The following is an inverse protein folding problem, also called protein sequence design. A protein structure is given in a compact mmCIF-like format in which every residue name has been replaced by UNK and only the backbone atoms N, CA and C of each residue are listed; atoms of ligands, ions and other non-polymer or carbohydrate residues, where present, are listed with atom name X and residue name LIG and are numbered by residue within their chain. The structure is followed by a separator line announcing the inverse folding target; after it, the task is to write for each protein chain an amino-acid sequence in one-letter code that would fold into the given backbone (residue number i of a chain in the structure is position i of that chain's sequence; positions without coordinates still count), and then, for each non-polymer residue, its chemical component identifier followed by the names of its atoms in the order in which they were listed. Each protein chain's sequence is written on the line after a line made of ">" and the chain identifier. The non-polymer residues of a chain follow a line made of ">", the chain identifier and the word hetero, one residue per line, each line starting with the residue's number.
data_IF_827347739426
#
_entry.id   IF_827347739426
#
_cell.length_a   1.000
_cell.length_b   1.000
_cell.length_c   1.000
_cell.angle_alpha   90.00
_cell.angle_beta   90.00
_cell.angle_gamma   90.00
#
_symmetry.space_group_name_H-M   'P 1'
#
loop_
_entity.id
_entity.type
_entity.pdbx_description
1 polymer ?
#
# COMPACT_ATOMS: atom_id res chain seq x y z
N UNK A 1 -21.59 -15.76 1.52
CA UNK A 1 -21.71 -15.74 0.33
C UNK A 1 -20.26 -15.28 -0.62
N UNK A 2 -19.33 -16.21 -1.07
CA UNK A 2 -17.84 -15.92 -1.27
C UNK A 2 -18.32 -15.14 -2.95
N UNK A 3 -17.68 -13.74 -2.60
CA UNK A 3 -17.86 -12.79 -4.49
C UNK A 3 -16.42 -13.58 -3.78
N UNK A 4 -16.57 -13.86 -6.14
CA UNK A 4 -15.43 -14.52 -6.67
C UNK A 4 -14.97 -13.39 -6.80
N UNK A 5 -13.48 -13.44 -6.32
CA UNK A 5 -12.73 -11.76 -6.83
C UNK A 5 -12.02 -12.26 -8.71
N UNK A 6 -12.82 -11.62 -9.06
CA UNK A 6 -12.33 -11.08 -10.56
C UNK A 6 -11.27 -10.36 -10.92
N UNK A 7 -10.17 -10.93 -11.77
CA UNK A 7 -9.78 -10.24 -11.89
C UNK A 7 -9.75 -8.64 -12.98
N UNK A 8 -9.34 -7.68 -12.69
CA UNK A 8 -9.56 -6.59 -13.66
C UNK A 8 -9.96 -6.63 -14.69
N UNK A 9 -8.70 -7.39 -15.51
CA UNK A 9 -8.49 -8.03 -16.93
C UNK A 9 -9.71 -9.08 -17.21
N UNK A 10 -10.11 -9.52 -16.74
CA UNK A 10 -11.69 -10.44 -16.98
C UNK A 10 -12.75 -9.62 -17.03
N UNK A 11 -12.59 -8.19 -16.60
CA UNK A 11 -14.54 -7.63 -16.79
C UNK A 11 -14.31 -7.57 -18.64
N UNK A 12 -12.98 -7.85 -18.87
CA UNK A 12 -13.23 -7.21 -20.86
C UNK A 12 -14.05 -8.54 -21.59
N UNK A 13 -15.10 -9.42 -20.96
CA UNK A 13 -15.00 -10.81 -21.79
C UNK A 13 -16.31 -10.49 -21.69
N UNK A 14 -17.23 -9.79 -20.94
CA UNK A 14 -18.77 -9.59 -20.90
C UNK A 14 -19.57 -8.25 -21.82
N UNK A 15 -18.67 -7.52 -22.40
CA UNK A 15 -19.37 -6.31 -22.90
C UNK A 15 -19.12 -6.56 -24.78
N UNK A 16 -20.38 -6.81 -25.48
CA UNK A 16 -20.63 -6.71 -26.64
C UNK A 16 -21.02 -5.24 -27.26
N UNK A 17 -20.69 -5.06 -28.10
CA UNK A 17 -20.68 -3.55 -29.01
C UNK A 17 -21.97 -3.10 -28.57
N UNK A 18 -22.92 -2.35 -28.31
CA UNK A 18 -23.57 -0.87 -28.93
C UNK A 18 -24.31 -0.54 -27.41
N UNK A 19 -24.21 0.92 -26.86
CA UNK A 19 -25.05 1.63 -27.60
C UNK A 19 -25.10 3.25 -26.58
N UNK A 20 -24.74 4.24 -27.21
CA UNK A 20 -24.64 5.67 -26.87
C UNK A 20 -25.81 5.83 -26.24
N UNK A 21 -25.11 6.37 -24.74
CA UNK A 21 -26.06 6.40 -23.99
C UNK A 21 -25.54 8.05 -22.80
N UNK A 22 -26.11 9.85 -23.41
CA UNK A 22 -25.88 10.37 -22.68
C UNK A 22 -25.47 10.49 -21.02
N UNK A 23 -24.08 11.61 -20.79
CA UNK A 23 -24.14 11.94 -19.94
C UNK A 23 -24.88 12.65 -18.57
N UNK A 24 -25.20 12.40 -16.94
CA UNK A 24 -26.14 13.64 -16.37
C UNK A 24 -25.09 14.51 -16.11
N UNK A 25 -25.51 15.98 -15.79
CA UNK A 25 -24.66 16.52 -15.30
C UNK A 25 -24.12 16.69 -13.85
N UNK A 26 -23.33 17.04 -13.34
CA UNK A 26 -22.91 16.99 -11.90
C UNK A 26 -22.68 18.17 -11.70
N UNK A 27 -23.17 18.63 -10.12
CA UNK A 27 -23.98 19.91 -9.72
C UNK A 27 -22.29 20.75 -9.67
N UNK A 28 -22.25 21.66 -9.67
CA UNK A 28 -20.86 22.57 -9.25
C UNK A 28 -20.83 22.64 -8.15
N UNK A 29 -19.64 21.83 -6.84
CA UNK A 29 -19.90 22.73 -5.96
C UNK A 29 -18.27 23.46 -5.95
N UNK A 30 -18.16 24.55 -5.11
CA UNK A 30 -17.48 25.83 -5.17
C UNK A 30 -16.45 25.84 -3.91
N UNK A 31 -15.39 25.34 -4.13
CA UNK A 31 -13.86 26.32 -3.21
C UNK A 31 -14.54 26.04 -1.80
N UNK A 32 -13.92 25.62 -1.22
CA UNK A 32 -13.10 25.11 0.26
C UNK A 32 -12.09 26.18 0.49
N UNK A 33 -12.44 26.98 1.53
CA UNK A 33 -10.56 27.95 1.73
C UNK A 33 -9.72 26.65 2.10
N UNK A 34 -8.39 27.26 1.76
CA UNK A 34 -7.26 26.74 2.08
C UNK A 34 -7.05 26.23 3.59
N UNK A 35 -6.98 24.95 4.39
CA UNK A 35 -7.40 24.82 5.91
C UNK A 35 -5.23 24.72 5.83
N UNK A 36 -5.69 25.40 7.20
CA UNK A 36 -4.21 25.34 7.78
C UNK A 36 -3.33 23.73 8.15
N UNK A 37 -2.07 23.54 7.61
CA UNK A 37 -1.63 21.98 8.22
C UNK A 37 -2.22 22.04 9.48
N UNK A 38 -2.50 20.43 9.92
CA UNK A 38 -2.69 20.49 11.36
C UNK A 38 -1.10 20.22 11.83
N UNK A 39 -1.13 20.93 13.18
CA UNK A 39 -0.08 20.70 14.02
C UNK A 39 0.60 18.98 14.33
N UNK A 40 1.68 19.20 14.52
CA UNK A 40 2.25 17.98 14.94
C UNK A 40 1.48 17.28 15.77
N UNK A 41 0.63 16.26 15.82
CA UNK A 41 -0.41 15.61 16.71
C UNK A 41 0.64 14.42 17.50
N UNK A 42 0.34 14.75 18.52
CA UNK A 42 -0.11 13.92 19.58
C UNK A 42 0.41 12.03 19.63
N UNK A 43 1.81 11.66 20.47
CA UNK A 43 2.06 9.81 20.52
C UNK A 43 1.13 9.02 20.32
N UNK A 44 1.01 8.24 19.58
CA UNK A 44 0.73 7.33 18.66
C UNK A 44 -0.06 6.36 19.83
N UNK A 45 -1.32 6.12 19.90
CA UNK A 45 -1.83 5.21 20.59
C UNK A 45 -1.12 3.80 20.83
N UNK A 46 -1.07 3.31 21.71
CA UNK A 46 -0.53 2.20 22.27
C UNK A 46 -1.63 1.28 22.22
N UNK A 47 -1.18 -0.21 21.19
CA UNK A 47 -2.17 -1.47 21.26
C UNK A 47 -1.48 -1.95 22.59
N UNK A 48 -2.91 -3.12 22.85
CA UNK A 48 -2.41 -4.24 23.77
C UNK A 48 -1.38 -5.17 23.76
N UNK A 49 -0.30 -5.75 24.21
CA UNK A 49 0.22 -6.70 23.98
C UNK A 49 -0.55 -7.91 22.82
N UNK A 50 0.72 -8.48 21.89
CA UNK A 50 -0.27 -9.53 20.94
C UNK A 50 -1.09 -10.38 21.81
N UNK A 51 -0.45 -11.32 22.63
CA UNK A 51 -0.64 -12.22 23.94
C UNK A 51 -2.55 -11.34 24.23
N UNK A 52 -2.90 -9.97 24.26
CA UNK A 52 -3.52 -9.72 24.82
C UNK A 52 -4.90 -9.33 23.69
N UNK A 53 -4.14 -9.48 22.37
CA UNK A 53 -5.36 -8.65 21.22
C UNK A 53 -6.39 -10.02 21.38
N UNK A 54 -7.84 -9.04 21.16
CA UNK A 54 -9.05 -10.10 21.19
C UNK A 54 -9.98 -9.37 20.10
N UNK A 55 -11.22 -10.17 20.04
CA UNK A 55 -11.95 -9.39 19.46
C UNK A 55 -12.79 -8.57 19.70
N UNK A 56 -13.14 -8.30 21.36
CA UNK A 56 -13.26 -7.34 21.82
C UNK A 56 -12.29 -6.10 21.77
N UNK A 57 -11.21 -5.99 21.85
CA UNK A 57 -10.21 -5.14 21.99
C UNK A 57 -10.18 -4.26 20.02
N UNK A 58 -9.97 -5.52 19.20
CA UNK A 58 -9.42 -5.23 17.95
C UNK A 58 -11.07 -5.02 16.76
N UNK A 59 -12.42 -5.47 17.45
CA UNK A 59 -13.49 -5.24 16.67
C UNK A 59 -13.63 -6.01 15.34
N UNK A 60 -12.48 -7.01 15.13
CA UNK A 60 -12.22 -8.08 14.29
C UNK A 60 -12.93 -9.49 14.45
N UNK A 61 -13.61 -9.93 13.72
CA UNK A 61 -13.89 -11.62 13.64
C UNK A 61 -13.26 -12.67 14.49
N UNK A 62 -13.79 -13.33 14.95
CA UNK A 62 -13.01 -14.28 15.63
C UNK A 62 -11.69 -14.88 14.38
N UNK A 63 -12.28 -15.00 13.00
CA UNK A 63 -11.89 -15.36 12.11
C UNK A 63 -10.12 -14.78 11.63
N UNK A 64 -10.64 -13.00 11.64
CA UNK A 64 -9.68 -12.47 10.74
C UNK A 64 -8.31 -12.21 11.83
N UNK A 65 -9.23 -12.22 13.31
CA UNK A 65 -7.99 -12.66 14.51
C UNK A 65 -6.90 -13.61 14.43
N UNK A 66 -8.08 -14.56 14.03
CA UNK A 66 -6.47 -15.96 13.73
C UNK A 66 -6.11 -15.62 12.65
N UNK A 67 -6.21 -14.92 11.60
CA UNK A 67 -5.39 -14.84 10.51
C UNK A 67 -4.29 -13.55 10.71
N UNK A 68 -4.60 -12.86 11.67
CA UNK A 68 -3.77 -11.83 12.30
C UNK A 68 -2.74 -12.42 12.93
N UNK A 69 -2.93 -13.38 14.21
CA UNK A 69 -1.55 -13.69 15.19
C UNK A 69 -1.01 -15.30 13.77
N UNK A 70 -1.73 -15.59 13.12
CA UNK A 70 -1.15 -16.55 12.08
C UNK A 70 0.37 -15.83 11.68
N UNK A 71 -0.45 -14.37 10.42
CA UNK A 71 0.50 -13.63 10.11
C UNK A 71 1.75 -13.38 10.75
N UNK A 72 1.28 -12.87 11.89
CA UNK A 72 2.18 -12.57 12.60
C UNK A 72 3.08 -13.19 13.50
N UNK A 73 3.27 -14.19 13.72
CA UNK A 73 3.92 -15.02 13.86
C UNK A 73 4.76 -15.75 13.16
N UNK A 74 4.42 -16.03 11.96
CA UNK A 74 4.79 -16.40 10.70
C UNK A 74 6.11 -15.26 10.44
N UNK A 75 5.75 -14.06 10.21
CA UNK A 75 7.02 -12.49 10.19
C UNK A 75 7.50 -12.59 11.43
N UNK A 76 6.90 -13.07 12.45
CA UNK A 76 8.22 -12.85 13.29
C UNK A 76 9.29 -13.96 13.50
N UNK A 77 8.65 -14.70 12.85
CA UNK A 77 9.85 -16.56 12.29
C UNK A 77 10.55 -16.18 11.21
N UNK A 78 10.27 -15.58 9.84
CA UNK A 78 10.73 -15.67 8.53
C UNK A 78 11.67 -14.26 8.24
N UNK A 79 11.23 -13.31 8.74
CA UNK A 79 11.91 -11.98 8.45
C UNK A 79 13.23 -11.60 9.01
N UNK A 80 13.07 -12.29 9.99
CA UNK A 80 14.82 -12.80 10.49
C UNK A 80 16.03 -13.42 9.79
N UNK A 81 15.63 -14.17 9.33
CA UNK A 81 16.41 -15.53 7.51
C UNK A 81 16.15 -14.34 6.80
N UNK A 82 14.75 -14.40 5.98
CA UNK A 82 14.86 -12.91 4.92
C UNK A 82 16.14 -11.43 5.22
N UNK A 83 15.98 -10.90 6.60
CA UNK A 83 17.12 -10.36 6.71
C UNK A 83 18.46 -10.17 6.33
N UNK A 84 18.39 -11.51 6.94
CA UNK A 84 20.41 -12.23 6.62
C UNK A 84 20.81 -12.58 5.28
N UNK A 85 19.34 -12.75 4.59
CA UNK A 85 20.00 -13.28 2.93
C UNK A 85 19.12 -12.06 1.75
N UNK A 86 19.09 -11.24 2.61
CA UNK A 86 19.11 -9.66 1.78
C UNK A 86 20.33 -8.73 1.49
N UNK A 87 20.23 -7.78 0.62
CA UNK A 87 21.11 -6.86 0.48
C UNK A 87 20.74 -5.91 1.29
N UNK A 88 22.44 -5.51 2.27
CA UNK A 88 22.09 -4.62 3.55
C UNK A 88 21.63 -3.33 3.05
N UNK A 89 21.14 -2.77 1.59
CA UNK A 89 20.64 -1.61 1.76
C UNK A 89 19.12 -1.71 1.59
N UNK A 90 18.94 -2.42 1.12
CA UNK A 90 17.27 -3.40 1.07
C UNK A 90 17.03 -3.76 2.25
N UNK A 91 17.72 -3.58 3.27
CA UNK A 91 16.55 -4.28 4.63
C UNK A 91 15.44 -3.18 5.24
N UNK A 92 15.55 -1.70 4.82
CA UNK A 92 14.79 -0.93 4.70
C UNK A 92 13.81 -1.21 4.16
N UNK A 93 13.22 -1.46 3.03
CA UNK A 93 12.55 -1.89 1.99
C UNK A 93 11.75 -3.18 2.82
N UNK A 94 12.53 -3.78 2.83
CA UNK A 94 11.56 -5.28 3.33
C UNK A 94 11.07 -4.60 5.28
N UNK A 95 11.39 -4.25 5.76
CA UNK A 95 10.66 -3.64 7.12
C UNK A 95 9.99 -2.33 7.06
N UNK A 96 9.80 -1.48 6.02
CA UNK A 96 9.06 -0.84 5.85
C UNK A 96 7.24 -1.30 5.12
N UNK A 97 7.32 -2.56 4.68
CA UNK A 97 6.73 -3.35 4.08
C UNK A 97 5.52 -3.98 5.12
N UNK A 98 4.61 -3.98 5.02
CA UNK A 98 3.07 -4.40 5.63
C UNK A 98 2.27 -5.22 5.04
N UNK A 99 1.88 -6.13 5.14
CA UNK A 99 0.44 -6.84 5.13
C UNK A 99 -0.97 -6.58 5.50
N UNK A 100 -1.32 -6.92 5.03
CA UNK A 100 -3.03 -6.21 5.41
C UNK A 100 -3.53 -7.91 6.24
N UNK A 101 -3.43 -7.98 7.37
CA UNK A 101 -3.76 -8.53 8.51
C UNK A 101 -4.93 -9.41 7.87
N UNK A 102 -6.41 -9.09 7.75
CA UNK A 102 -7.33 -9.55 7.54
C UNK A 102 -7.39 -10.57 6.30
N UNK A 103 -9.22 -11.28 5.92
CA UNK A 103 -8.99 -12.14 5.22
C UNK A 103 -8.59 -11.35 3.34
N UNK A 104 -8.68 -9.81 3.21
CA UNK A 104 -8.17 -9.67 2.20
C UNK A 104 -6.79 -9.67 2.01
N UNK A 105 -5.94 -10.16 0.92
CA UNK A 105 -4.59 -9.99 0.36
C UNK A 105 -4.63 -8.47 0.03
N UNK A 106 -3.43 -7.72 0.54
CA UNK A 106 -2.59 -6.59 -0.05
C UNK A 106 -1.41 -6.50 0.68
N UNK A 107 -0.45 -5.60 0.31
CA UNK A 107 0.56 -4.90 0.45
C UNK A 107 0.58 -3.64 0.86
N UNK A 108 1.00 -3.06 1.66
CA UNK A 108 1.37 -1.32 1.65
C UNK A 108 2.54 -1.33 2.48
N UNK A 109 3.24 0.11 2.29
CA UNK A 109 4.85 0.27 2.43
C UNK A 109 4.22 1.85 3.15
N UNK A 110 5.38 1.63 4.25
CA UNK A 110 5.37 3.09 5.43
C UNK A 110 6.47 3.97 4.19
N UNK A 111 5.66 5.30 4.13
CA UNK A 111 6.74 6.52 3.62
C UNK A 111 6.89 7.46 4.47
N UNK A 112 6.17 7.54 5.66
CA UNK A 112 7.00 8.44 6.37
C UNK A 112 7.44 8.12 8.24
N UNK A 113 8.51 8.51 8.91
CA UNK A 113 8.90 7.90 9.83
C UNK A 113 7.08 7.70 10.97
N UNK A 114 6.27 8.86 10.68
CA UNK A 114 4.99 9.41 10.77
C UNK A 114 3.73 7.82 11.37
N UNK A 115 4.14 7.09 10.16
CA UNK A 115 3.42 6.07 9.78
C UNK A 115 2.09 6.47 8.89
N UNK A 116 3.03 6.94 7.61
CA UNK A 116 2.18 7.28 6.66
C UNK A 116 1.99 6.07 5.81
N UNK A 117 1.48 5.73 5.56
CA UNK A 117 1.03 4.66 4.40
C UNK A 117 0.25 4.43 2.99
N UNK A 118 1.81 3.87 2.37
CA UNK A 118 0.68 3.90 0.76
C UNK A 118 0.37 2.76 0.14
N UNK A 119 -0.79 2.75 -0.53
CA UNK A 119 -1.24 1.24 -0.79
C UNK A 119 -2.09 1.42 -2.13
N UNK A 120 -2.56 0.38 -3.03
CA UNK A 120 -3.13 0.18 -3.35
C UNK A 120 -4.98 0.57 -3.35
N UNK A 121 -5.85 1.40 -3.73
CA UNK A 121 -7.07 2.04 -3.29
C UNK A 121 -8.07 0.83 -3.34
N UNK A 122 -8.02 -0.68 -4.14
CA UNK A 122 -8.88 -1.32 -4.00
C UNK A 122 -8.07 -2.06 -2.98
N UNK A 123 -7.21 -2.17 -2.42
CA UNK A 123 -6.57 -2.96 -1.38
C UNK A 123 -7.58 -2.37 -0.07
N UNK A 124 -7.65 -0.92 0.05
CA UNK A 124 -9.00 -0.77 0.62
C UNK A 124 -10.19 -1.02 0.81
N UNK A 125 -10.71 -0.21 -0.71
CA UNK A 125 -12.09 -0.29 -0.93
C UNK A 125 -12.10 -0.92 -2.66
N UNK A 126 -12.75 -2.07 -3.17
CA UNK A 126 -12.57 -2.32 -4.50
C UNK A 126 -13.43 -1.09 -5.16
N UNK A 127 -15.08 -0.88 -4.55
CA UNK A 127 -15.67 0.23 -4.80
C UNK A 127 -16.05 1.49 -4.13
N UNK A 128 -15.49 2.58 -5.02
CA UNK A 128 -15.78 3.97 -4.32
C UNK A 128 -16.35 4.16 -3.55
N UNK A 129 -17.93 3.68 -3.70
CA UNK A 129 -19.40 3.78 -3.04
C UNK A 129 -19.57 2.82 -1.98
N UNK A 130 -18.69 1.79 -1.72
CA UNK A 130 -18.41 1.00 -0.61
C UNK A 130 -17.57 1.67 0.33
N UNK A 131 -16.56 2.25 0.08
CA UNK A 131 -15.77 3.20 0.75
C UNK A 131 -16.22 3.41 2.25
N UNK A 132 -16.05 2.63 3.35
CA UNK A 132 -16.95 2.90 4.43
C UNK A 132 -15.72 4.04 5.41
N UNK A 133 -16.21 5.60 5.69
CA UNK A 133 -16.11 6.73 5.79
C UNK A 133 -15.63 6.25 7.78
N UNK A 134 -14.45 6.15 8.11
CA UNK A 134 -13.93 5.99 9.22
C UNK A 134 -13.85 4.27 9.45
N UNK A 135 -13.65 3.42 8.68
CA UNK A 135 -13.20 2.27 8.45
C UNK A 135 -11.63 1.87 8.79
N UNK A 136 -11.91 1.03 9.60
CA UNK A 136 -10.27 0.82 10.37
C UNK A 136 -9.94 -0.51 9.96
N UNK A 137 -8.62 -0.26 9.07
CA UNK A 137 -7.51 -1.48 8.66
C UNK A 137 -6.19 -1.83 9.60
N UNK A 138 -6.30 -2.82 9.43
CA UNK A 138 -5.28 -3.78 10.36
C UNK A 138 -3.82 -4.62 9.38
N UNK A 139 -3.02 -3.96 10.01
CA UNK A 139 -2.31 -4.32 9.01
C UNK A 139 -0.65 -4.69 10.10
N UNK A 140 0.48 -5.46 9.61
CA UNK A 140 1.25 -5.91 10.23
C UNK A 140 2.88 -5.83 9.06
N UNK A 141 3.29 -4.74 9.76
CA UNK A 141 4.66 -4.36 9.59
C UNK A 141 5.43 -6.10 9.52
N UNK A 142 6.32 -5.91 8.35
CA UNK A 142 7.33 -7.29 7.83
C UNK A 142 8.31 -7.77 9.56
N UNK A 143 8.07 -7.04 10.71
CA UNK A 143 8.96 -7.42 11.60
C UNK A 143 7.87 -8.24 12.73
N UNK A 144 7.06 -8.02 12.15
CA UNK A 144 5.33 -8.66 12.75
C UNK A 144 5.01 -7.66 13.82
N UNK A 145 5.30 -6.52 13.92
CA UNK A 145 4.67 -5.21 14.52
C UNK A 145 3.45 -4.99 13.96
N UNK A 146 2.27 -5.13 14.34
CA UNK A 146 0.55 -5.04 14.64
C UNK A 146 0.32 -3.36 14.53
N UNK A 147 -0.06 -3.04 13.37
CA UNK A 147 -0.62 -1.79 13.59
C UNK A 147 -2.05 -1.06 13.03
N UNK A 148 -2.98 -0.28 13.60
CA UNK A 148 -3.64 -0.04 13.18
C UNK A 148 -4.19 1.41 12.16
N UNK A 149 -4.56 1.41 11.32
CA UNK A 149 -4.29 2.13 10.34
C UNK A 149 -5.76 2.86 9.44
N UNK A 150 -6.15 4.30 9.40
CA UNK A 150 -7.50 4.57 9.03
C UNK A 150 -6.62 5.26 7.50
N UNK A 151 -7.76 4.99 6.39
CA UNK A 151 -7.59 5.49 4.94
C UNK A 151 -8.10 7.24 5.41
N UNK A 152 -6.97 8.27 5.01
CA UNK A 152 -6.77 9.51 4.65
C UNK A 152 -7.18 10.20 3.63
N UNK A 153 -6.60 9.51 2.30
CA UNK A 153 -6.92 9.58 1.06
C UNK A 153 -7.47 8.45 0.24
N UNK A 154 -7.97 8.66 -1.34
CA UNK A 154 -8.09 7.76 -1.94
C UNK A 154 -8.61 8.18 -3.23
N UNK A 155 -8.19 7.55 -4.44
CA UNK A 155 -7.88 7.82 -5.15
C UNK A 155 -8.10 6.26 -6.62
N UNK A 156 -9.35 6.44 -6.88
CA UNK A 156 -9.61 4.62 -7.74
C UNK A 156 -9.16 4.86 -9.15
N UNK A 157 -9.12 6.13 -9.61
CA UNK A 157 -8.29 6.82 -11.02
C UNK A 157 -7.01 6.03 -11.40
N UNK A 158 -6.05 6.87 -10.28
CA UNK A 158 -4.61 6.19 -10.01
C UNK A 158 -4.82 4.99 -9.17
N UNK A 159 -5.59 4.42 -8.78
CA UNK A 159 -5.53 2.99 -7.75
C UNK A 159 -4.83 3.28 -6.26
N UNK A 160 -4.47 4.73 -5.91
CA UNK A 160 -4.20 4.47 -4.76
C UNK A 160 -4.65 5.42 -3.57
N UNK A 161 -3.95 4.93 -2.55
CA UNK A 161 -5.11 5.05 -0.93
C UNK A 161 -3.77 5.43 -0.20
N UNK A 162 -3.76 7.11 0.80
CA UNK A 162 -3.08 6.98 1.84
C UNK A 162 -3.76 6.67 3.28
N UNK A 163 -2.90 6.23 3.97
CA UNK A 163 -3.30 5.51 5.17
C UNK A 163 -2.60 5.94 6.12
N UNK A 164 -3.37 6.36 7.28
CA UNK A 164 -2.62 7.14 8.49
C UNK A 164 -2.82 6.10 9.85
N UNK A 165 -1.53 5.43 10.56
CA UNK A 165 -1.29 4.60 11.66
C UNK A 165 -1.73 5.51 12.69
N UNK A 166 -3.13 5.07 13.55
CA UNK A 166 -3.40 5.64 14.72
C UNK A 166 -3.44 4.86 15.68
N UNK A 167 -2.81 3.68 15.11
CA UNK A 167 -2.26 2.54 17.35
C UNK A 167 -1.21 2.16 16.51
N UNK A 168 -0.34 1.20 17.20
CA UNK A 168 0.90 0.68 17.07
C UNK A 168 0.91 -0.83 18.04
N UNK A 169 1.50 -1.82 18.36
CA UNK A 169 2.17 -2.84 18.87
C UNK A 169 3.51 -1.75 19.53
N UNK A 170 3.51 -2.04 20.99
CA UNK A 170 5.02 -1.60 21.07
C UNK A 170 6.33 -2.52 20.92
N UNK A 171 7.16 -1.87 20.15
CA UNK A 171 8.12 -2.10 20.04
C UNK A 171 8.83 -2.78 21.02
N UNK A 172 9.36 -3.98 21.54
CA UNK A 172 10.41 -4.24 22.61
C UNK A 172 11.39 -4.01 22.99
N UNK A 173 11.80 -3.60 21.44
CA UNK A 173 13.14 -3.24 21.41
C UNK A 173 13.68 -1.75 21.35
N UNK A 174 12.30 -0.88 21.99
CA UNK A 174 12.47 0.37 22.19
C UNK A 174 13.02 0.54 23.70
N UNK A 175 12.91 -0.44 24.35
CA UNK A 175 13.13 -0.08 25.82
C UNK A 175 15.05 0.52 26.14
N UNK A 176 15.56 0.36 24.97
CA UNK A 176 16.87 1.08 25.12
C UNK A 176 16.91 2.31 24.78
N UNK A 177 16.16 3.25 24.47
CA UNK A 177 16.04 4.92 24.44
C UNK A 177 16.40 5.45 25.89
N UNK A 178 18.41 5.93 25.96
CA UNK A 178 18.70 6.11 26.97
C UNK A 178 18.19 7.18 28.12
N UNK A 179 18.37 6.83 29.32
CA UNK A 179 17.62 8.00 30.38
C UNK A 179 18.17 9.80 30.06
N UNK A 180 17.19 10.08 29.08
CA UNK A 180 17.63 11.90 29.27
C UNK A 180 16.36 12.01 29.55
N UNK A 181 16.08 12.73 30.79
CA UNK A 181 14.56 12.83 31.55
C UNK A 181 14.21 14.11 31.11
N UNK A 182 14.53 14.56 29.71
CA UNK A 182 14.22 16.58 29.69
C UNK A 182 13.35 16.19 28.42
N UNK A 183 13.08 14.95 27.91
CA UNK A 183 12.39 15.27 26.27
C UNK A 183 11.03 14.15 26.45
N UNK A 184 9.93 14.87 27.46
CA UNK A 184 8.67 13.80 27.77
C UNK A 184 7.70 13.81 26.26
N UNK A 185 8.03 13.26 25.60
CA UNK A 185 7.61 12.61 24.28
C UNK A 185 7.81 11.10 23.79
N UNK A 186 7.65 10.19 23.98
CA UNK A 186 7.65 8.71 23.20
C UNK A 186 7.31 8.77 22.22
N UNK A 187 7.82 9.48 20.73
CA UNK A 187 8.04 9.24 19.31
C UNK A 187 7.75 8.04 19.48
N UNK A 188 7.16 7.01 18.45
CA UNK A 188 7.08 6.00 18.20
C UNK A 188 7.67 6.35 16.47
N UNK A 189 8.88 5.80 16.00
CA UNK A 189 8.91 6.10 14.97
C UNK A 189 8.74 4.79 14.07
N UNK A 190 8.68 4.71 12.67
CA UNK A 190 8.51 3.96 11.95
C UNK A 190 10.03 3.61 11.10
N UNK A 191 10.43 2.43 10.64
CA UNK A 191 10.94 1.97 9.11
C UNK A 191 9.99 2.47 8.25
N UNK A 192 10.49 3.37 7.25
CA UNK A 192 10.38 4.10 5.85
C UNK A 192 10.57 4.04 4.99
N UNK A 193 10.58 4.28 3.46
CA UNK A 193 10.70 4.38 2.28
C UNK A 193 11.03 5.62 1.79
N UNK A 194 11.96 6.06 1.09
CA UNK A 194 11.40 7.47 0.17
C UNK A 194 11.19 7.23 -0.76
N UNK A 195 10.51 7.71 -1.51
CA UNK A 195 10.22 7.89 -2.77
C UNK A 195 11.48 8.15 -4.04
N UNK A 196 11.98 7.85 -4.61
CA UNK A 196 12.56 7.80 -5.59
C UNK A 196 12.47 9.48 -5.97
N UNK A 197 13.29 10.76 -5.81
CA UNK A 197 13.52 11.78 -6.38
C UNK A 197 12.94 11.78 -8.44
N UNK A 198 13.72 10.72 -8.84
CA UNK A 198 13.54 10.57 -10.50
C UNK A 198 13.00 9.54 -11.04
N UNK A 199 12.67 9.51 -11.44
CA UNK A 199 11.69 8.69 -12.36
C UNK A 199 12.60 6.67 -12.79
N UNK A 200 12.85 6.06 -13.24
CA UNK A 200 13.44 4.96 -12.96
C UNK A 200 13.66 4.85 -14.70
N UNK A 201 15.11 4.64 -14.75
CA UNK A 201 15.56 4.17 -16.46
C UNK A 201 15.16 2.86 -16.93
N UNK A 202 14.60 2.78 -18.19
CA UNK A 202 14.27 1.18 -18.56
C UNK A 202 15.37 0.54 -18.32
N UNK A 203 14.72 -0.85 -17.98
CA UNK A 203 15.79 -1.70 -17.22
C UNK A 203 16.69 -1.95 -16.03
N UNK A 204 16.23 -0.46 -15.40
CA UNK A 204 16.99 -0.41 -14.07
C UNK A 204 16.40 -1.53 -13.14
N UNK A 205 17.02 -1.88 -12.57
CA UNK A 205 17.18 -3.13 -11.59
C UNK A 205 16.01 -2.83 -10.30
N UNK A 206 15.43 -3.97 -9.81
CA UNK A 206 14.29 -3.51 -9.27
C UNK A 206 14.45 -4.93 -8.01
N UNK A 207 13.28 -4.46 -6.64
CA UNK A 207 12.80 -5.27 -5.95
C UNK A 207 11.77 -4.66 -5.65
N UNK A 208 10.71 -6.05 -5.73
CA UNK A 208 9.01 -5.72 -5.02
C UNK A 208 9.13 -6.84 -4.13
N UNK A 209 8.28 -6.29 -2.67
CA UNK A 209 8.24 -7.14 -1.66
C UNK A 209 6.81 -6.76 -1.38
N UNK A 210 5.80 -8.33 -1.20
CA UNK A 210 4.41 -8.05 -1.23
C UNK A 210 4.23 -9.55 -0.44
N UNK A 211 3.19 -9.16 -0.51
CA UNK A 211 2.09 -10.60 0.64
C UNK A 211 1.30 -11.24 -1.22
N UNK A 212 2.07 -12.35 -0.99
CA UNK A 212 1.10 -13.33 -2.13
C UNK A 212 -0.09 -13.95 -1.16
N UNK A 213 -1.38 -14.62 -1.99
CA UNK A 213 -2.46 -14.51 -1.08
C UNK A 213 -2.01 -16.15 -0.62
N UNK A 214 -2.91 -16.62 0.54
CA UNK A 214 -2.73 -17.93 1.14
C UNK A 214 -3.75 -18.98 0.38
N UNK A 215 -4.45 -18.36 -0.75
CA UNK A 215 -5.27 -19.59 -1.26
C UNK A 215 -4.97 -18.81 -3.07
N UNK A 216 -4.77 -20.19 -3.46
CA UNK A 216 -4.34 -20.30 -5.23
C UNK A 216 -5.34 -19.82 -5.34
N UNK A 217 -5.76 -19.26 -6.08
CA UNK A 217 -7.06 -18.32 -6.83
C UNK A 217 -6.84 -18.79 -8.68
N UNK A 218 -5.61 -19.32 -9.10
CA UNK A 218 -5.78 -20.49 -9.91
C UNK A 218 -6.31 -21.89 -10.02
N UNK A 219 -6.20 -21.95 -9.04
CA UNK A 219 -6.69 -23.84 -9.10
C UNK A 219 -8.02 -24.12 -9.42
N UNK A 220 -8.22 -25.04 -9.72
CA UNK A 220 -9.64 -25.56 -10.30
C UNK A 220 -10.91 -25.92 -8.95
N UNK A 221 -10.07 -26.25 -7.49
CA UNK A 221 -11.00 -26.08 -6.50
C UNK A 221 -10.79 -24.79 -5.40
N UNK A 222 -11.87 -24.08 -5.13
CA UNK A 222 -11.21 -23.01 -4.30
C UNK A 222 -11.03 -23.77 -3.20
N UNK A 223 -10.07 -22.83 -1.74
CA UNK A 223 -10.03 -22.98 -0.74
C UNK A 223 -8.42 -23.49 -0.66
N UNK A 224 -7.67 -23.71 -1.74
CA UNK A 224 -6.72 -24.43 -2.43
C UNK A 224 -5.06 -23.91 -1.72
N UNK A 225 -4.54 -23.95 -0.68
CA UNK A 225 -3.20 -23.13 -0.07
C UNK A 225 -2.19 -22.55 -1.42
N UNK A 226 -1.58 -21.82 -1.36
CA UNK A 226 -0.24 -21.85 -2.33
C UNK A 226 0.84 -22.07 -1.80
N UNK A 227 0.91 -22.55 -0.10
CA UNK A 227 1.93 -22.80 0.29
C UNK A 227 2.87 -20.94 0.41
N UNK A 228 2.47 -20.48 -0.07
CA UNK A 228 3.67 -19.05 0.14
C UNK A 228 4.10 -18.69 1.45
N UNK A 229 4.85 -18.38 1.75
CA UNK A 229 5.38 -17.36 2.46
C UNK A 229 4.54 -16.20 2.60
N UNK A 230 4.34 -15.27 4.36
CA UNK A 230 3.20 -14.01 4.15
C UNK A 230 4.14 -12.92 3.41
N UNK A 231 5.37 -12.94 2.98
CA UNK A 231 5.91 -11.85 2.31
C UNK A 231 6.72 -13.02 1.38
N UNK A 232 6.60 -12.46 0.16
CA UNK A 232 7.57 -12.81 -0.80
C UNK A 232 8.99 -11.67 -1.37
N UNK A 233 10.08 -11.95 -1.91
CA UNK A 233 11.03 -11.28 -2.16
C UNK A 233 11.29 -11.59 -3.78
N UNK A 234 10.76 -10.70 -4.37
CA UNK A 234 11.20 -10.69 -6.20
C UNK A 234 12.04 -9.53 -6.76
N UNK A 235 12.82 -10.00 -7.48
CA UNK A 235 14.03 -9.24 -8.38
C UNK A 235 13.77 -9.24 -9.38
N UNK A 236 13.57 -8.28 -10.49
CA UNK A 236 12.96 -7.87 -11.51
C UNK A 236 14.29 -6.19 -12.34
N UNK A 237 13.38 -6.14 -12.93
CA UNK A 237 13.63 -4.77 -13.77
C UNK A 237 12.45 -3.96 -14.32
N UNK A 238 12.47 -2.61 -14.36
CA UNK A 238 11.91 -1.92 -14.97
C UNK A 238 11.57 -1.76 -16.30
N UNK A 239 10.12 -2.30 -16.71
CA UNK A 239 10.10 -2.53 -18.38
C UNK A 239 9.45 -1.36 -19.08
N UNK A 240 9.43 -0.14 -18.68
CA UNK A 240 8.89 1.37 -19.16
C UNK A 240 7.68 1.48 -18.76
N UNK A 241 6.96 2.66 -19.08
CA UNK A 241 5.14 2.58 -19.45
C UNK A 241 4.99 1.84 -20.37
N UNK A 242 3.44 1.71 -20.59
CA UNK A 242 2.70 0.73 -21.55
C UNK A 242 2.50 2.14 -22.36
N UNK A 243 2.71 1.53 -24.40
CA UNK A 243 2.39 2.50 -25.45
C UNK A 243 1.14 3.32 -25.10
N UNK A 244 1.05 4.33 -25.42
CA UNK A 244 -0.39 5.19 -24.94
C UNK A 244 -0.53 5.32 -23.47
N UNK A 245 -0.59 4.75 -22.78
CA UNK A 245 -1.14 4.75 -21.53
C UNK A 245 -0.88 5.98 -20.90
N UNK A 246 -1.72 6.73 -19.89
CA UNK A 246 -1.72 7.41 -18.85
C UNK A 246 -0.88 7.51 -17.93
N UNK A 247 -0.10 8.45 -17.31
CA UNK A 247 0.58 7.55 -16.09
C UNK A 247 -0.01 7.84 -14.90
N UNK A 248 -0.98 8.64 -14.98
CA UNK A 248 -2.28 9.08 -13.80
C UNK A 248 -2.97 8.21 -13.65
N UNK A 249 -3.40 7.49 -14.53
CA UNK A 249 -4.63 6.33 -14.87
C UNK A 249 -4.66 4.55 -14.50
N UNK A 250 -5.04 4.28 -13.32
CA UNK A 250 -4.40 2.96 -13.06
C UNK A 250 -5.80 2.44 -12.91
N UNK A 251 -7.30 2.56 -13.11
CA UNK A 251 -8.38 2.53 -13.44
C UNK A 251 -8.47 0.40 -13.75
N UNK A 252 -7.99 0.71 -14.94
CA UNK A 252 -8.03 -0.76 -15.75
C UNK A 252 -6.62 -1.91 -15.40
N UNK A 253 -5.20 -1.38 -15.73
CA UNK A 253 -4.66 -2.18 -15.41
C UNK A 253 -3.27 -1.54 -14.92
N UNK A 254 -2.92 -0.33 -15.49
CA UNK A 254 -1.43 0.69 -14.93
C UNK A 254 -0.64 0.70 -15.74
N UNK A 255 -0.36 1.79 -16.22
CA UNK A 255 1.07 1.86 -16.82
C UNK A 255 2.01 1.83 -17.07
N UNK A 256 2.57 1.39 -15.65
CA UNK A 256 3.98 1.03 -15.42
C UNK A 256 4.01 -0.58 -15.73
N UNK A 257 5.54 -0.62 -16.19
CA UNK A 257 5.72 -2.20 -16.74
C UNK A 257 6.64 -2.48 -15.45
N UNK A 258 6.70 -4.06 -15.63
CA UNK A 258 7.90 -4.67 -14.90
C UNK A 258 7.83 -5.96 -14.63
N UNK A 259 8.87 -6.52 -14.75
CA UNK A 259 8.86 -8.25 -14.67
C UNK A 259 9.28 -8.98 -12.80
N UNK A 260 8.94 -8.23 -11.92
CA UNK A 260 9.43 -8.61 -10.86
C UNK A 260 8.29 -9.64 -10.94
N UNK A 261 8.44 -10.96 -10.45
CA UNK A 261 7.49 -11.90 -10.01
C UNK A 261 6.56 -11.74 -8.97
N UNK A 262 4.87 -11.51 -9.04
CA UNK A 262 3.86 -11.38 -8.04
C UNK A 262 3.12 -12.20 -8.75
N UNK A 263 2.04 -11.84 -7.33
CA UNK A 263 0.63 -13.15 -7.37
C UNK A 263 -0.10 -12.28 -7.02
N UNK A 264 -1.51 -12.64 -6.66
CA UNK A 264 -2.56 -12.56 -6.24
C UNK A 264 -2.18 -11.70 -4.42
N UNK A 265 -2.53 -10.70 -3.78
CA UNK A 265 -2.51 -10.02 -2.69
C UNK A 265 -1.20 -9.22 -3.30
N UNK A 266 -0.38 -9.07 -3.97
CA UNK A 266 0.82 -8.10 -4.14
C UNK A 266 0.33 -7.10 -4.45
N UNK A 267 -0.99 -6.45 -4.44
CA UNK A 267 -1.17 -5.03 -4.91
C UNK A 267 -1.07 -3.87 -3.57
N UNK A 268 -0.72 -2.83 -3.98
CA UNK A 268 0.59 -2.52 -2.88
C UNK A 268 1.64 -2.40 -2.64
N UNK A 269 2.36 -3.25 -3.23
CA UNK A 269 3.52 -3.37 -2.57
C UNK A 269 4.47 -2.87 -3.55
N UNK A 270 5.52 -2.29 -3.07
CA UNK A 270 6.90 -1.04 -3.15
C UNK A 270 7.46 -2.04 -4.36
N UNK A 271 7.81 -0.98 -5.15
CA UNK A 271 8.58 -1.08 -6.41
C UNK A 271 9.74 -0.58 -6.23
N UNK A 272 11.32 -1.32 -5.44
CA UNK A 272 12.05 -0.13 -5.49
C UNK A 272 13.11 -0.25 -6.38
N UNK A 273 14.10 0.73 -6.35
CA UNK A 273 15.70 0.70 -6.94
C UNK A 273 16.23 -0.27 -6.26
N UNK A 274 17.04 -1.07 -6.49
CA UNK A 274 17.51 -2.65 -5.62
C UNK A 274 18.97 -1.27 -5.46
N UNK A 275 19.62 -1.03 -5.99
CA UNK A 275 20.86 -0.02 -5.49
C UNK A 275 20.90 0.24 -4.36
N UNK A 276 19.54 1.79 -4.33
CA UNK A 276 19.71 1.73 -3.35
C UNK A 276 18.26 2.02 -2.29
N UNK A 277 17.23 1.44 -2.96
CA UNK A 277 15.93 0.95 -2.51
C UNK A 277 14.91 2.00 -2.44
N UNK A 278 15.03 3.11 -3.04
CA UNK A 278 14.21 4.50 -3.48
C UNK A 278 12.86 3.86 -3.76
N UNK A 279 11.76 3.88 -3.51
CA UNK A 279 10.27 3.54 -4.36
C UNK A 279 10.17 4.71 -5.60
N UNK A 280 9.98 3.96 -6.78
CA UNK A 280 10.04 3.99 -8.14
C UNK A 280 8.55 3.78 -8.79
N UNK A 281 7.52 3.28 -8.00
CA UNK A 281 6.01 2.57 -8.47
C UNK A 281 5.71 1.86 -7.39
N UNK A 282 4.59 1.18 -7.98
CA UNK A 282 3.73 0.21 -6.62
C UNK A 282 3.17 -0.42 -7.91
N UNK A 283 3.24 -1.97 -7.14
CA UNK A 283 2.00 -3.24 -7.95
C UNK A 283 0.92 -2.90 -7.95
N UNK A 284 0.26 -3.23 -8.63
CA UNK A 284 -1.38 -3.20 -8.62
C UNK A 284 -2.30 -4.68 -9.20
N UNK A 285 -1.52 -4.83 -10.81
CA UNK A 285 -1.61 -5.69 -11.48
C UNK A 285 -0.59 -6.54 -12.17
N UNK A 286 -1.50 -7.60 -13.51
CA UNK A 286 -0.72 -8.00 -14.51
C UNK A 286 -2.05 -8.24 -15.30
N UNK A 287 -0.82 -8.42 -17.21
CA UNK A 287 -1.55 -8.84 -18.19
C UNK A 287 -1.86 -10.61 -18.25
N UNK A 288 -3.35 -10.88 -18.26
CA UNK A 288 -3.47 -11.77 -18.21
C UNK A 288 -3.02 -12.82 -19.12
N UNK A 289 -3.03 -12.24 -20.51
CA UNK A 289 -2.66 -12.55 -21.97
C UNK A 289 -0.95 -12.59 -22.23
N UNK A 290 -0.42 -11.62 -21.75
CA UNK A 290 0.75 -11.36 -21.46
C UNK A 290 2.10 -11.73 -20.38
N UNK A 291 1.43 -11.82 -19.44
CA UNK A 291 1.95 -11.76 -18.29
C UNK A 291 2.65 -10.77 -17.33
N UNK A 292 2.73 -9.73 -18.68
CA UNK A 292 3.37 -8.59 -18.18
C UNK A 292 2.51 -7.98 -16.41
N UNK A 293 3.79 -7.38 -15.72
CA UNK A 293 3.56 -7.17 -14.82
C UNK A 293 3.26 -5.47 -14.59
N UNK A 294 1.85 -5.19 -14.02
CA UNK A 294 1.28 -3.75 -14.53
C UNK A 294 1.31 -2.94 -12.76
N UNK A 295 1.35 -1.63 -12.74
CA UNK A 295 1.07 -0.81 -11.60
C UNK A 295 1.22 0.46 -11.63
N UNK A 296 1.32 1.06 -10.52
CA UNK A 296 1.27 2.75 -10.56
C UNK A 296 2.23 3.09 -10.62
N UNK A 297 2.33 3.97 -11.90
CA UNK A 297 3.84 4.87 -12.18
C UNK A 297 4.59 5.40 -11.11
N UNK A 298 6.09 6.39 -11.45
CA UNK A 298 6.12 7.27 -10.18
C UNK A 298 5.41 8.63 -9.87
N UNK A 299 5.14 8.74 -11.09
CA UNK A 299 4.57 10.43 -11.83
C UNK A 299 2.96 10.10 -11.40
N UNK A 300 2.79 8.99 -11.45
CA UNK A 300 0.70 9.02 -10.65
C UNK A 300 1.26 8.99 -8.67
N UNK A 301 2.46 8.44 -8.51
CA UNK A 301 2.43 8.56 -6.84
C UNK A 301 3.05 9.94 -6.58
N UNK A 302 3.56 10.27 -7.61
CA UNK A 302 4.24 11.45 -6.73
C UNK A 302 3.01 12.97 -7.02
N UNK A 303 2.01 12.65 -7.72
CA UNK A 303 1.00 13.76 -8.38
C UNK A 303 0.18 13.29 -7.35
N UNK A 304 -0.41 12.19 -6.89
CA UNK A 304 -1.30 11.54 -5.63
C UNK A 304 -1.19 12.13 -4.43
N UNK A 305 0.19 12.42 -4.04
CA UNK A 305 0.78 12.82 -2.98
C UNK A 305 1.19 14.64 -2.82
N UNK A 306 1.62 14.88 -3.74
CA UNK A 306 0.77 16.53 -4.21
C UNK A 306 -0.31 16.98 -3.78
N UNK A 307 -1.64 16.22 -4.28
CA UNK A 307 -2.73 16.38 -4.06
C UNK A 307 -3.35 16.29 -2.97
N UNK A 308 -2.43 15.29 -2.19
CA UNK A 308 -3.07 14.54 -0.62
C UNK A 308 -1.78 15.04 0.27
N UNK A 309 -0.73 16.20 0.25
CA UNK A 309 -0.54 17.16 1.13
C UNK A 309 0.65 15.77 1.67
N UNK A 310 1.97 15.58 1.24
CA UNK A 310 2.98 15.70 1.78
C UNK A 310 3.60 16.39 2.29
N UNK A 311 3.92 16.18 3.79
CA UNK A 311 5.00 17.32 4.44
C UNK A 311 6.38 17.42 4.33
N UNK A 312 6.77 16.44 3.05
CA UNK A 312 8.46 16.14 3.05
C UNK A 312 8.40 15.77 1.37
N UNK A 313 7.98 15.84 0.96
CA UNK A 313 7.95 15.60 -0.67
C UNK A 313 8.34 16.96 -1.38
N UNK A 314 7.61 18.38 -0.75
CA UNK A 314 7.65 19.78 -0.86
C UNK A 314 9.06 20.21 -1.32
N UNK A 315 10.12 19.81 -0.58
CA UNK A 315 11.71 20.54 -0.52
C UNK A 315 12.33 20.79 -1.83
N UNK A 316 12.02 19.55 -2.57
CA UNK A 316 12.36 19.39 -3.77
C UNK A 316 12.73 19.62 -5.30
N UNK A 317 11.27 19.74 -5.50
CA UNK A 317 10.94 19.67 -6.48
C UNK A 317 10.81 22.16 -6.93
N UNK A 318 11.20 23.00 -6.73
CA UNK A 318 10.70 23.75 -7.37
C UNK A 318 10.46 23.71 -9.07
N UNK A 319 9.09 23.82 -9.27
CA UNK A 319 8.56 23.96 -10.60
C UNK A 319 7.42 23.56 -10.62
N UNK A 320 6.21 24.57 -11.22
CA UNK A 320 5.26 24.54 -10.84
C UNK A 320 4.00 23.97 -12.27
N UNK A 321 3.75 22.76 -12.40
CA UNK A 321 2.83 22.32 -13.34
C UNK A 321 1.36 22.49 -12.77
N UNK A 322 0.73 22.82 -14.02
CA UNK A 322 -0.73 23.34 -13.33
C UNK A 322 -1.92 22.40 -13.10
N UNK A 323 -2.77 22.20 -11.61
CA UNK A 323 -3.33 21.88 -11.72
C UNK A 323 -4.58 20.98 -11.78
N UNK A 324 -4.67 19.67 -12.06
CA UNK A 324 -5.98 19.18 -12.50
C UNK A 324 -6.98 19.56 -11.75
N UNK A 325 -8.07 19.42 -12.23
CA UNK A 325 -9.29 19.73 -11.48
C UNK A 325 -10.48 18.68 -10.88
N UNK A 326 -9.81 17.21 -11.03
CA UNK A 326 -10.23 16.45 -10.32
C UNK A 326 -10.11 16.01 -9.21
N UNK A 327 -10.84 16.35 -7.79
CA UNK A 327 -10.55 17.02 -5.94
C UNK A 327 -10.59 15.20 -5.74
N UNK A 328 -9.18 15.22 -4.52
CA UNK A 328 -9.58 13.59 -4.13
C UNK A 328 -10.27 13.94 -3.54
N UNK A 329 -11.42 12.98 -3.06
CA UNK A 329 -12.27 12.84 -1.35
C UNK A 329 -11.16 12.72 -0.31
N UNK A 330 -10.73 13.59 0.26
CA UNK A 330 -10.90 13.81 1.23
C UNK A 330 -11.54 13.12 2.66
N UNK A 331 -11.00 11.89 2.75
CA UNK A 331 -11.69 11.49 4.17
C UNK A 331 -11.74 11.96 5.65
N UNK A 332 -12.42 13.56 5.93
CA UNK A 332 -12.79 13.64 7.25
C UNK A 332 -13.27 12.51 8.12
#
# INVERSE_FOLDING_TARGET
>A
MTTRRTTRSLTRKTLGPGTSASAPEIPDLRRAPAVNAPPLQSSIPRLSHPSTLSTKSTGLSKHDLTLLLKKQRLLKNSTPQAILTLEPNLKHTLLSTLVFAQSEAGTAFCISPTGLLLTCSHCVSEDPSELEQNSTKWLIFASGRVVQAKCIAYDHTRDLALLQIIAAEQDPTSTLATTNPANNGEYTSFPFLEISPTSPKKNAQMICIGHPGDEDLEAPKPGLKTNYDVLHISYGRYRGIAEGADVHDNSEIGALMHDCWTYWGHSGAPLCMRKDGPVVGMHSSWDDETGMRRGVAWEGILGFLEDNGNPHVLQSTGGGVGRSKDTPILVE
#
